data_IF_515602298965
#
_entry.id   IF_515602298965
#
_cell.length_a   1.000
_cell.length_b   1.000
_cell.length_c   1.000
_cell.angle_alpha   90.00
_cell.angle_beta   90.00
_cell.angle_gamma   90.00
#
_symmetry.space_group_name_H-M   'P 1'
#
loop_
_entity.id
_entity.type
_entity.pdbx_description
1 polymer ?
#
# COMPACT_ATOMS: atom_id res chain seq x y z
N UNK A 1 -7.48 0.79 -21.55
CA UNK A 1 -6.81 -0.20 -20.35
C UNK A 1 -5.46 0.18 -20.28
N UNK A 2 -4.81 1.24 -19.97
CA UNK A 2 -3.20 1.39 -19.57
C UNK A 2 -3.06 1.21 -18.11
N UNK A 3 -2.31 -0.25 -17.90
CA UNK A 3 -1.60 -0.49 -16.33
C UNK A 3 -0.66 -0.16 -16.48
N UNK A 4 0.02 0.58 -15.16
CA UNK A 4 1.53 1.07 -14.74
C UNK A 4 2.42 -0.15 -13.87
N UNK A 5 1.72 -1.49 -13.92
CA UNK A 5 1.70 -2.19 -13.01
C UNK A 5 3.07 -3.51 -13.90
N UNK A 6 2.86 -3.26 -15.02
CA UNK A 6 3.87 -4.34 -15.79
C UNK A 6 4.52 -3.60 -16.32
N UNK A 7 6.04 -3.19 -15.83
CA UNK A 7 6.88 -2.27 -16.69
C UNK A 7 7.95 -3.04 -16.27
N UNK A 8 9.03 -3.26 -17.25
CA UNK A 8 10.87 -3.97 -17.11
C UNK A 8 11.15 -3.08 -16.17
N UNK A 9 11.90 -3.96 -16.08
CA UNK A 9 13.17 -3.93 -14.00
C UNK A 9 13.64 -3.96 -14.39
N UNK A 10 14.81 -2.86 -14.41
CA UNK A 10 16.54 -3.15 -14.91
C UNK A 10 17.00 -4.62 -14.14
N UNK A 11 17.78 -4.84 -15.05
CA UNK A 11 18.33 -6.47 -14.45
C UNK A 11 19.80 -6.13 -13.38
N UNK A 12 19.77 -4.89 -13.07
CA UNK A 12 20.77 -4.59 -11.51
C UNK A 12 19.62 -4.68 -10.04
N UNK A 13 18.46 -4.72 -10.61
CA UNK A 13 17.25 -4.70 -9.25
C UNK A 13 17.08 -6.30 -9.25
N UNK A 14 16.96 -6.43 -7.92
CA UNK A 14 16.33 -7.63 -7.04
C UNK A 14 15.05 -7.77 -7.40
N UNK A 15 14.13 -8.54 -7.16
CA UNK A 15 12.67 -8.98 -7.19
C UNK A 15 11.97 -8.98 -6.05
N UNK A 16 12.01 -7.46 -5.83
CA UNK A 16 11.68 -6.84 -4.23
C UNK A 16 11.44 -5.72 -4.42
N UNK A 17 9.86 -5.44 -4.32
CA UNK A 17 9.06 -4.30 -4.74
C UNK A 17 8.78 -3.51 -3.14
N UNK A 18 8.71 -2.60 -3.16
CA UNK A 18 8.49 -1.63 -1.83
C UNK A 18 8.48 0.06 -2.58
N UNK A 19 7.98 0.18 -1.25
CA UNK A 19 7.23 1.42 -1.10
C UNK A 19 7.43 2.13 -0.46
N UNK A 20 8.35 3.27 -0.01
CA UNK A 20 8.01 4.15 1.55
C UNK A 20 6.40 4.31 1.90
N UNK A 21 5.37 4.62 1.28
CA UNK A 21 4.08 4.62 0.80
C UNK A 21 3.55 3.46 1.52
N UNK A 22 4.18 2.47 1.71
CA UNK A 22 3.30 1.23 2.30
C UNK A 22 2.87 1.40 3.54
N UNK A 23 3.22 1.97 4.60
CA UNK A 23 3.17 1.99 5.61
C UNK A 23 2.23 2.92 5.97
N UNK A 24 0.83 2.77 6.97
CA UNK A 24 -0.07 3.50 7.35
C UNK A 24 0.28 4.60 8.67
N UNK A 25 0.51 5.37 8.37
CA UNK A 25 0.97 6.09 9.56
C UNK A 25 -0.11 7.51 9.66
N UNK A 26 -0.81 7.69 10.75
CA UNK A 26 -1.39 8.50 11.35
C UNK A 26 -1.94 8.96 12.57
N UNK A 27 -1.19 10.28 13.21
CA UNK A 27 -1.02 10.86 14.63
C UNK A 27 -0.71 9.94 15.38
N UNK A 28 -0.76 8.14 15.13
CA UNK A 28 -0.48 7.45 16.55
C UNK A 28 -1.70 6.78 16.14
N UNK A 29 -2.63 6.81 15.63
CA UNK A 29 -3.56 5.83 15.35
C UNK A 29 -3.08 4.42 14.81
N UNK A 30 -1.72 4.25 13.83
CA UNK A 30 -1.27 3.06 13.54
C UNK A 30 -0.75 2.47 14.69
N UNK A 31 -0.80 2.56 15.64
CA UNK A 31 -1.04 2.03 17.12
C UNK A 31 -2.12 1.52 17.67
N UNK A 32 -3.20 1.69 17.22
CA UNK A 32 -4.64 1.28 17.65
C UNK A 32 -4.77 0.32 16.46
N UNK A 33 -4.41 -0.24 15.38
CA UNK A 33 -4.45 -0.84 14.30
C UNK A 33 -3.72 -2.43 15.52
N UNK A 34 -5.28 -3.68 15.28
CA UNK A 34 -4.21 -4.87 15.26
C UNK A 34 -3.14 -5.10 14.84
N UNK A 35 -2.55 -4.69 14.18
CA UNK A 35 -1.35 -5.07 13.38
C UNK A 35 -0.33 -3.85 12.82
N UNK A 36 1.02 -4.10 12.89
CA UNK A 36 1.94 -3.63 12.82
C UNK A 36 1.81 -2.62 11.63
N UNK A 37 1.31 -1.71 11.57
CA UNK A 37 0.67 -0.84 10.93
C UNK A 37 2.28 -0.23 9.93
N UNK A 38 3.14 -0.62 10.25
CA UNK A 38 4.85 0.21 10.02
C UNK A 38 5.91 -0.99 9.58
N UNK A 39 5.24 -2.26 9.77
CA UNK A 39 5.77 -3.41 9.92
C UNK A 39 7.48 -3.36 8.43
N UNK A 40 6.74 -2.86 7.38
CA UNK A 40 7.45 -2.94 5.78
C UNK A 40 8.42 -1.65 5.94
N UNK A 41 8.12 -0.88 6.48
CA UNK A 41 9.48 0.04 6.64
C UNK A 41 10.40 -0.30 7.53
N UNK A 42 10.60 -0.92 8.93
CA UNK A 42 11.10 -1.79 9.43
C UNK A 42 12.03 -2.35 8.84
N UNK A 43 11.46 -3.82 8.22
CA UNK A 43 11.98 -4.84 7.53
C UNK A 43 12.89 -4.29 6.44
N UNK A 44 12.66 -3.37 5.50
CA UNK A 44 13.53 -2.52 4.66
C UNK A 44 14.75 -2.15 5.08
N UNK A 45 14.19 -1.23 6.19
CA UNK A 45 15.54 -0.93 6.85
C UNK A 45 16.36 -1.57 7.78
N UNK A 46 16.32 -2.68 8.00
CA UNK A 46 17.14 -3.92 8.46
C UNK A 46 17.90 -4.59 7.47
N UNK A 47 17.24 -4.58 6.38
CA UNK A 47 17.77 -5.32 5.13
C UNK A 47 18.59 -4.34 5.33
N UNK A 48 18.60 -3.34 4.49
CA UNK A 48 19.70 -1.77 4.11
C UNK A 48 20.65 -1.64 5.60
N UNK A 49 20.23 -1.68 6.72
CA UNK A 49 21.38 -2.06 7.48
C UNK A 49 22.41 -3.25 7.35
N UNK A 50 21.82 -4.15 7.16
CA UNK A 50 22.68 -5.49 7.07
C UNK A 50 23.16 -5.91 5.62
N UNK A 51 23.19 -4.26 4.92
CA UNK A 51 23.90 -4.54 3.43
C UNK A 51 23.09 -5.20 2.47
N UNK A 52 21.98 -6.04 2.65
CA UNK A 52 21.41 -7.23 1.88
C UNK A 52 20.55 -5.82 0.54
N UNK A 53 20.16 -4.59 1.09
CA UNK A 53 18.95 -3.81 0.14
C UNK A 53 19.96 -2.46 0.27
N UNK A 54 19.96 -1.80 -1.61
CA UNK A 54 20.08 -0.45 -1.58
C UNK A 54 18.74 -0.22 -2.28
N UNK A 55 18.88 1.02 -2.22
CA UNK A 55 17.70 1.99 -2.97
C UNK A 55 17.91 1.68 -4.44
N UNK A 56 19.23 1.35 -5.07
CA UNK A 56 19.31 1.34 -6.60
C UNK A 56 18.77 -0.21 -6.67
N UNK A 57 18.57 -1.04 -5.55
CA UNK A 57 18.42 -2.68 -6.40
C UNK A 57 17.00 -3.32 -5.25
N UNK A 58 16.04 -1.99 -5.26
CA UNK A 58 15.07 -2.27 -5.66
C UNK A 58 14.07 -1.71 -6.12
N UNK A 59 13.21 -2.77 -6.48
CA UNK A 59 11.75 -1.82 -7.30
C UNK A 59 10.90 -0.98 -6.24
N UNK A 60 10.83 0.26 -7.16
CA UNK A 60 10.21 1.14 -6.15
C UNK A 60 7.97 0.54 -6.65
N UNK A 61 7.66 0.46 -5.69
CA UNK A 61 6.15 -0.06 -6.03
C UNK A 61 5.33 0.89 -6.36
N UNK A 62 4.71 0.97 -7.55
CA UNK A 62 2.96 1.57 -8.21
C UNK A 62 1.91 1.35 -7.13
N UNK A 63 0.87 2.19 -6.93
CA UNK A 63 -0.32 2.02 -6.75
C UNK A 63 -1.59 1.50 -7.85
N UNK A 64 -2.05 0.38 -7.59
CA UNK A 64 -3.02 -0.14 -7.95
C UNK A 64 -4.41 0.80 -8.28
N UNK A 65 -4.11 1.17 -9.68
CA UNK A 65 -5.78 1.63 -9.85
C UNK A 65 -6.57 1.57 -10.14
N UNK A 66 -7.84 1.78 -10.16
CA UNK A 66 -8.93 1.68 -10.02
C UNK A 66 -9.11 0.64 -11.40
N UNK A 67 -8.76 0.77 -11.99
CA UNK A 67 -8.55 -0.24 -13.48
C UNK A 67 -8.28 -1.19 -13.09
N UNK A 68 -6.94 -1.29 -12.26
CA UNK A 68 -6.30 -2.51 -11.80
C UNK A 68 -6.97 -3.34 -10.89
N UNK A 69 -7.84 -2.64 -9.90
CA UNK A 69 -8.47 -3.32 -8.89
C UNK A 69 -9.72 -3.66 -9.61
N UNK A 70 -10.21 -3.21 -10.34
CA UNK A 70 -11.76 -3.73 -11.48
C UNK A 70 -11.94 -5.03 -12.16
N UNK A 71 -10.25 -5.96 -12.12
CA UNK A 71 -9.87 -7.15 -12.55
C UNK A 71 -10.55 -7.95 -11.27
N UNK A 72 -10.69 -8.22 -10.15
CA UNK A 72 -11.03 -8.59 -9.02
C UNK A 72 -12.59 -8.32 -8.57
N UNK A 73 -12.25 -6.84 -8.17
CA UNK A 73 -13.68 -6.24 -7.33
C UNK A 73 -14.56 -5.56 -8.37
N UNK A 74 -15.71 -5.25 -8.19
CA UNK A 74 -16.61 -4.74 -8.15
C UNK A 74 -16.53 -3.44 -8.21
N UNK A 75 -17.27 -2.49 -9.35
CA UNK A 75 -17.28 -0.92 -8.85
C UNK A 75 -17.82 -0.38 -8.00
N UNK A 76 -19.11 -1.52 -7.51
CA UNK A 76 -20.14 -1.35 -6.32
C UNK A 76 -19.73 -1.51 -5.00
N UNK A 77 -18.56 -2.21 -4.91
CA UNK A 77 -17.51 -2.46 -3.59
C UNK A 77 -16.74 -1.16 -3.72
N UNK A 78 -15.90 -0.89 -4.86
CA UNK A 78 -14.79 0.15 -4.70
C UNK A 78 -15.08 1.15 -4.79
N UNK A 79 -16.88 1.64 -4.87
CA UNK A 79 -17.35 2.92 -4.35
C UNK A 79 -17.78 2.67 -3.03
N UNK A 80 -18.32 1.65 -2.41
CA UNK A 80 -18.27 1.70 -0.55
C UNK A 80 -16.83 2.32 -0.08
N UNK A 81 -15.82 1.78 -0.39
CA UNK A 81 -14.68 2.34 0.23
C UNK A 81 -14.69 3.66 0.26
N UNK A 82 -15.19 4.64 -1.04
CA UNK A 82 -15.12 5.78 -0.14
C UNK A 82 -16.22 6.65 0.77
N UNK A 83 -16.30 5.67 1.61
CA UNK A 83 -17.34 6.15 2.91
C UNK A 83 -16.12 5.47 3.80
N UNK A 84 -15.80 6.78 4.93
CA UNK A 84 -14.80 6.63 6.18
C UNK A 84 -15.63 5.16 7.17
N UNK A 85 -16.86 5.17 7.27
CA UNK A 85 -17.63 4.28 7.85
C UNK A 85 -17.27 2.59 7.33
N UNK A 86 -17.29 2.58 6.28
CA UNK A 86 -16.94 1.63 5.27
C UNK A 86 -15.25 1.35 5.81
N UNK A 87 -15.13 1.75 5.46
CA UNK A 87 -13.50 1.44 5.53
C UNK A 87 -12.46 1.78 7.36
N UNK A 88 -13.60 2.05 8.24
CA UNK A 88 -12.88 1.94 9.18
C UNK A 88 -13.48 0.30 10.20
N UNK A 89 -14.59 -0.09 9.87
CA UNK A 89 -15.24 -1.25 9.97
C UNK A 89 -14.39 -2.28 9.36
N UNK A 90 -13.82 -1.84 8.00
CA UNK A 90 -13.03 -3.03 7.27
C UNK A 90 -11.37 -3.03 8.28
N UNK A 91 -10.75 -2.11 8.42
CA UNK A 91 -9.30 -1.96 9.14
C UNK A 91 -10.01 -2.52 10.39
N UNK A 92 -11.03 -1.89 11.14
CA UNK A 92 -11.38 -2.45 12.29
C UNK A 92 -10.82 -1.11 13.85
N UNK A 93 -10.59 -0.23 12.84
CA UNK A 93 -10.34 1.17 13.53
C UNK A 93 -11.46 2.18 13.67
N UNK A 94 -12.38 2.18 14.87
CA UNK A 94 -13.37 2.98 15.08
C UNK A 94 -12.70 4.30 15.12
N UNK A 95 -11.56 4.71 15.19
CA UNK A 95 -11.60 6.39 15.13
C UNK A 95 -11.22 7.10 13.41
N UNK A 96 -11.03 6.12 12.84
CA UNK A 96 -10.90 6.38 11.37
C UNK A 96 -12.51 7.13 10.82
N UNK A 97 -13.39 6.78 11.86
CA UNK A 97 -14.93 7.60 11.59
C UNK A 97 -15.17 9.00 11.41
N UNK A 98 -14.26 9.81 12.87
CA UNK A 98 -13.83 11.34 13.08
C UNK A 98 -12.69 11.87 12.17
N UNK A 99 -12.04 11.18 11.23
CA UNK A 99 -10.89 11.76 9.99
C UNK A 99 -12.14 12.45 8.63
N UNK A 100 -11.75 13.55 7.80
CA UNK A 100 -11.68 13.73 7.07
C UNK A 100 -11.62 12.64 6.38
N UNK A 101 -12.24 12.54 5.15
CA UNK A 101 -12.42 11.39 4.17
C UNK A 101 -11.04 11.18 3.30
N UNK A 102 -10.76 12.62 2.78
CA UNK A 102 -9.07 12.52 2.53
C UNK A 102 -8.02 12.01 2.96
N UNK A 103 -8.60 12.37 4.21
CA UNK A 103 -7.33 11.95 5.02
C UNK A 103 -7.27 10.32 5.08
N UNK A 104 -8.63 9.80 4.92
CA UNK A 104 -8.87 7.97 4.95
C UNK A 104 -8.50 7.65 4.21
N UNK A 105 -8.77 7.95 2.68
CA UNK A 105 -8.53 7.71 1.23
C UNK A 105 -6.86 7.87 1.09
N UNK A 106 -5.98 9.16 1.20
CA UNK A 106 -4.93 9.02 1.33
C UNK A 106 -3.72 8.19 1.77
N UNK A 107 -4.08 8.10 3.72
CA UNK A 107 -3.45 7.87 4.71
C UNK A 107 -3.84 6.03 4.99
N UNK A 108 -4.50 5.65 4.59
CA UNK A 108 -5.13 4.25 4.34
C UNK A 108 -5.35 3.18 3.31
N UNK A 109 -6.07 4.04 2.62
CA UNK A 109 -6.61 3.18 1.18
C UNK A 109 -5.39 2.85 -0.07
N UNK A 110 -4.79 4.58 0.25
CA UNK A 110 -3.24 4.53 -0.79
C UNK A 110 -2.67 3.74 -0.62
N UNK A 111 -2.03 3.46 0.65
CA UNK A 111 -0.84 2.67 1.14
C UNK A 111 -1.14 1.33 0.98
N UNK A 112 -2.33 0.66 1.00
CA UNK A 112 -3.15 -0.54 0.59
C UNK A 112 -3.02 -0.98 -0.63
N UNK A 113 -3.50 0.48 -1.85
CA UNK A 113 -3.00 0.15 -3.56
C UNK A 113 -1.90 -0.12 -3.49
N UNK A 114 -1.02 0.91 -3.30
CA UNK A 114 0.19 0.18 -3.17
C UNK A 114 0.93 -1.04 -2.97
N UNK A 115 0.79 -1.92 -2.09
CA UNK A 115 0.80 -2.65 -1.48
C UNK A 115 0.34 -3.59 -2.30
N UNK A 116 -0.97 -3.89 -3.12
CA UNK A 116 -1.42 -4.50 -3.99
C UNK A 116 -0.72 -4.19 -5.29
N UNK A 117 -0.60 -2.94 -5.68
CA UNK A 117 0.03 -2.81 -7.01
C UNK A 117 1.37 -3.66 -6.98
N UNK A 118 2.25 -3.55 -5.69
CA UNK A 118 3.55 -3.95 -5.68
C UNK A 118 3.74 -5.69 -5.78
N UNK A 119 2.64 -6.18 -5.04
CA UNK A 119 2.18 -7.56 -5.33
C UNK A 119 2.30 -7.94 -6.77
N UNK A 120 1.28 -7.66 -7.55
CA UNK A 120 1.35 -7.48 -9.10
C UNK A 120 2.48 -7.25 -9.83
N UNK A 121 3.52 -6.09 -9.64
CA UNK A 121 4.64 -6.08 -9.78
C UNK A 121 5.28 -7.03 -9.84
N UNK A 122 5.28 -8.03 -8.72
CA UNK A 122 6.48 -8.94 -8.21
C UNK A 122 6.03 -10.42 -9.33
N UNK A 123 4.88 -10.28 -9.60
CA UNK A 123 4.05 -11.35 -10.24
C UNK A 123 4.74 -11.26 -11.86
N UNK A 124 5.61 -10.94 -12.52
CA UNK A 124 5.96 -10.03 -13.69
C UNK A 124 7.22 -10.33 -14.09
#
# INVERSE_FOLDING_TARGET
>A
MQTELYTEVPARCLPIVYSPEYNITFLGLEKLHPFDAGKWGKVVHFLKEEQFLTDDNIVEAREASEEDLLVVHTRRYLNKLKWSLVVATITEIPPLLFLPNFLVQRKVLRPLRTQTGGTIMVSN
#
